data_IF_103044554657
#
_entry.id   IF_103044554657
#
_cell.length_a   1.000
_cell.length_b   1.000
_cell.length_c   1.000
_cell.angle_alpha   90.00
_cell.angle_beta   90.00
_cell.angle_gamma   90.00
#
_symmetry.space_group_name_H-M   'P 1'
#
loop_
_entity.id
_entity.type
_entity.pdbx_description
1 polymer ?
#
# COMPACT_ATOMS: atom_id res chain seq x y z
N UNK A 1 13.93 2.33 20.06
CA UNK A 1 14.44 1.90 18.88
C UNK A 1 13.68 1.53 18.10
N UNK A 2 14.36 1.93 16.88
CA UNK A 2 13.84 1.60 15.51
C UNK A 2 13.53 0.23 15.49
N UNK A 3 11.84 -0.07 14.58
CA UNK A 3 11.56 -1.56 14.71
C UNK A 3 11.83 -1.73 12.83
N UNK A 4 12.44 -3.14 12.54
CA UNK A 4 12.86 -3.35 10.65
C UNK A 4 12.47 -4.79 10.84
N UNK A 5 11.89 -4.75 9.20
CA UNK A 5 11.93 -6.25 8.74
C UNK A 5 12.14 -6.24 7.55
N UNK A 6 13.01 -6.68 6.98
CA UNK A 6 13.53 -7.45 5.14
C UNK A 6 13.21 -8.72 5.59
N UNK A 7 13.10 -9.01 3.63
CA UNK A 7 12.50 -10.55 2.89
C UNK A 7 13.12 -10.24 1.67
N UNK A 8 14.04 -11.09 1.13
CA UNK A 8 14.10 -11.85 -0.02
C UNK A 8 13.12 -12.70 -0.18
N UNK A 9 12.64 -13.42 -0.87
CA UNK A 9 12.00 -14.49 -1.32
C UNK A 9 11.69 -14.99 -2.63
N UNK A 10 11.89 -15.78 -3.39
CA UNK A 10 11.55 -16.37 -4.67
C UNK A 10 10.05 -16.70 -4.43
N UNK A 11 9.29 -16.32 -5.53
CA UNK A 11 8.11 -16.93 -6.08
C UNK A 11 7.71 -17.79 -6.61
N UNK A 12 7.31 -19.05 -6.15
CA UNK A 12 7.11 -20.32 -6.90
C UNK A 12 5.94 -20.56 -7.08
N UNK A 13 5.09 -21.06 -8.25
CA UNK A 13 3.87 -21.39 -8.19
C UNK A 13 2.60 -20.96 -7.19
N UNK A 14 2.76 -19.34 -6.90
CA UNK A 14 2.11 -18.27 -5.94
C UNK A 14 2.92 -18.71 -4.45
N UNK A 15 3.55 -18.90 -4.14
CA UNK A 15 4.03 -19.28 -2.94
C UNK A 15 5.83 -18.37 -2.94
N UNK A 16 5.76 -17.95 -1.60
CA UNK A 16 6.49 -17.61 -1.09
C UNK A 16 7.74 -18.02 -0.71
N UNK A 17 8.80 -18.74 -0.93
CA UNK A 17 10.16 -19.13 -0.46
C UNK A 17 11.29 -17.85 0.13
N UNK A 18 11.07 -17.64 1.16
CA UNK A 18 12.42 -17.17 1.63
C UNK A 18 13.64 -17.84 1.56
N UNK A 19 14.87 -16.72 1.00
CA UNK A 19 16.04 -17.14 0.67
C UNK A 19 17.21 -16.15 1.96
N UNK A 20 16.11 -15.27 2.12
CA UNK A 20 17.04 -14.36 3.23
C UNK A 20 16.11 -13.41 3.94
N UNK A 21 16.13 -13.13 5.54
CA UNK A 21 15.62 -12.00 5.96
C UNK A 21 15.62 -12.18 7.06
N UNK A 22 15.18 -11.03 7.80
CA UNK A 22 15.13 -10.36 9.49
C UNK A 22 13.87 -10.33 9.95
N UNK A 23 13.22 -11.20 10.98
CA UNK A 23 11.89 -10.59 11.37
C UNK A 23 10.84 -10.84 10.78
N UNK A 24 10.97 -11.35 9.48
CA UNK A 24 9.79 -11.76 8.53
C UNK A 24 8.55 -11.29 8.85
N UNK A 25 8.14 -12.48 9.87
CA UNK A 25 6.91 -12.56 10.42
C UNK A 25 6.21 -11.06 11.44
N UNK A 26 7.02 -10.04 11.47
CA UNK A 26 7.21 -9.05 12.31
C UNK A 26 6.01 -8.08 11.59
N UNK A 27 4.52 -8.06 12.07
CA UNK A 27 3.80 -7.04 12.29
C UNK A 27 4.15 -5.34 12.02
N UNK A 28 4.50 -4.93 11.08
CA UNK A 28 4.32 -3.66 10.78
C UNK A 28 4.02 -2.63 10.27
N UNK A 29 4.35 -1.54 10.37
CA UNK A 29 3.57 -0.10 9.55
C UNK A 29 3.69 -0.68 7.96
N UNK A 30 2.55 -0.97 7.20
CA UNK A 30 2.84 -0.35 5.80
C UNK A 30 2.98 0.36 4.83
N UNK A 31 2.30 1.68 5.60
CA UNK A 31 2.15 3.06 5.22
C UNK A 31 1.09 2.40 3.52
N UNK A 32 2.01 3.36 2.92
CA UNK A 32 0.98 3.47 1.10
C UNK A 32 2.01 1.21 -0.03
N UNK A 33 2.14 0.68 1.21
CA UNK A 33 1.94 -0.64 0.53
C UNK A 33 0.87 -0.80 0.71
N UNK A 34 -0.41 -0.75 1.35
CA UNK A 34 -1.69 -1.31 1.77
C UNK A 34 -2.68 -1.42 0.35
N UNK A 35 -1.86 0.15 -0.62
CA UNK A 35 -2.35 -0.46 -1.87
C UNK A 35 -2.21 -1.02 -2.77
N UNK A 36 -1.47 -2.13 -2.72
CA UNK A 36 -1.66 -3.71 -3.12
C UNK A 36 -2.50 -4.34 -2.91
N UNK A 37 -3.18 -3.81 -1.94
CA UNK A 37 -4.38 -4.98 -1.50
C UNK A 37 -5.93 -3.88 -2.35
N UNK A 38 -5.80 -2.89 -2.31
CA UNK A 38 -6.39 -2.23 -3.04
C UNK A 38 -6.94 -2.62 -4.56
N UNK A 39 -5.67 -2.44 -4.93
CA UNK A 39 -5.48 -3.25 -6.02
C UNK A 39 -5.81 -4.58 -6.47
N UNK A 40 -5.24 -5.39 -5.14
CA UNK A 40 -5.37 -6.83 -5.64
C UNK A 40 -7.40 -6.85 -6.02
N UNK A 41 -8.11 -6.57 -4.68
CA UNK A 41 -9.66 -6.25 -4.94
C UNK A 41 -10.09 -5.65 -6.23
N UNK A 42 -9.15 -4.28 -6.70
CA UNK A 42 -9.77 -4.04 -8.39
C UNK A 42 -9.44 -5.21 -9.11
N UNK A 43 -8.39 -5.70 -9.10
CA UNK A 43 -8.12 -6.78 -9.67
C UNK A 43 -9.20 -7.94 -9.86
N UNK A 44 -9.72 -8.28 -9.02
CA UNK A 44 -10.96 -9.16 -8.73
C UNK A 44 -12.30 -9.10 -9.25
N UNK A 45 -12.63 -7.40 -8.62
CA UNK A 45 -13.52 -7.22 -9.18
C UNK A 45 -13.99 -7.02 -10.51
N UNK A 46 -12.73 -6.37 -11.21
CA UNK A 46 -12.87 -6.77 -13.11
C UNK A 46 -12.80 -8.06 -13.63
N UNK A 47 -12.58 -8.67 -12.76
CA UNK A 47 -12.26 -10.22 -13.81
C UNK A 47 -14.06 -10.85 -13.50
N UNK A 48 -14.51 -10.11 -12.25
CA UNK A 48 -15.76 -10.93 -11.69
C UNK A 48 -16.75 -9.87 -13.09
N UNK A 49 -16.18 -8.42 -14.06
CA UNK A 49 -16.98 -8.03 -14.90
C UNK A 49 -18.22 -6.86 -13.97
N UNK A 50 -17.55 -6.76 -12.24
CA UNK A 50 -18.87 -5.78 -11.31
C UNK A 50 -17.74 -4.51 -11.59
N UNK A 51 -16.64 -4.37 -12.09
CA UNK A 51 -15.97 -3.24 -12.22
C UNK A 51 -15.57 -3.22 -13.38
N UNK A 52 -15.32 -1.67 -13.95
CA UNK A 52 -14.65 -1.66 -15.95
C UNK A 52 -13.62 -0.64 -15.25
N UNK A 53 -12.31 -1.54 -15.79
CA UNK A 53 -11.37 -0.32 -16.26
C UNK A 53 -11.53 1.64 -16.67
N UNK A 54 -12.97 1.54 -17.61
CA UNK A 54 -13.46 2.33 -18.16
C UNK A 54 -14.18 2.88 -17.35
N UNK A 55 -15.03 2.71 -16.04
CA UNK A 55 -16.02 3.24 -15.25
C UNK A 55 -15.36 4.61 -14.51
N UNK A 56 -16.02 5.42 -14.71
CA UNK A 56 -15.76 6.99 -14.75
C UNK A 56 -15.98 7.15 -12.59
N UNK A 57 -15.14 7.71 -11.95
CA UNK A 57 -15.50 8.06 -10.89
C UNK A 57 -14.92 9.21 -10.78
N UNK A 58 -16.21 10.17 -9.67
CA UNK A 58 -16.08 11.39 -9.11
C UNK A 58 -15.51 11.50 -8.26
N UNK A 59 -14.49 12.54 -8.50
CA UNK A 59 -13.69 13.55 -7.17
C UNK A 59 -14.79 13.96 -6.24
N UNK A 60 -14.63 13.77 -4.93
CA UNK A 60 -15.32 14.14 -4.05
C UNK A 60 -14.91 15.05 -3.40
N UNK A 61 -15.57 15.98 -2.05
CA UNK A 61 -14.65 16.35 -1.03
C UNK A 61 -13.84 15.77 -0.33
N UNK A 62 -14.25 14.38 -0.19
CA UNK A 62 -13.39 13.53 1.05
C UNK A 62 -12.24 12.98 0.13
N UNK A 63 -12.52 12.78 -1.00
CA UNK A 63 -11.24 12.42 -1.72
C UNK A 63 -10.27 12.93 -1.98
N UNK A 64 -10.83 14.41 -2.31
CA UNK A 64 -9.67 15.54 -2.35
C UNK A 64 -8.75 15.66 -1.33
N UNK A 65 -9.48 15.73 0.11
CA UNK A 65 -9.20 16.38 1.27
C UNK A 65 -7.62 15.73 1.83
N UNK A 66 -7.48 14.65 1.21
CA UNK A 66 -6.15 13.63 1.73
C UNK A 66 -5.17 13.88 0.76
N UNK A 67 -5.07 15.06 0.24
CA UNK A 67 -4.33 15.25 -1.33
C UNK A 67 -4.17 14.66 -2.27
N UNK A 68 -2.90 15.25 -3.51
CA UNK A 68 -3.07 14.32 -4.56
C UNK A 68 -1.48 14.50 -4.82
N UNK A 69 -0.92 13.79 -5.45
CA UNK A 69 0.06 14.07 -5.62
C UNK A 69 0.64 12.95 -7.14
N UNK A 70 -0.31 13.64 -7.86
CA UNK A 70 -0.75 12.82 -9.53
C UNK A 70 -1.75 13.28 -10.08
N UNK A 71 -2.59 13.34 -9.25
CA UNK A 71 -4.29 13.36 -10.32
C UNK A 71 -5.16 14.86 -9.54
N UNK A 72 -4.20 15.91 -9.74
CA UNK A 72 -5.04 17.10 -9.44
C UNK A 72 -6.16 17.67 -9.95
N UNK A 73 -7.03 17.15 -9.81
CA UNK A 73 -8.81 17.45 -10.35
C UNK A 73 -9.38 17.55 -9.35
N UNK A 74 -10.84 19.30 -9.49
CA UNK A 74 -11.38 19.55 -9.13
C UNK A 74 -12.17 18.64 -8.23
N UNK A 75 -13.02 19.11 -7.13
CA UNK A 75 -14.07 18.15 -7.12
C UNK A 75 -15.12 18.39 -8.20
N UNK A 76 -15.87 16.94 -8.66
CA UNK A 76 -16.86 16.71 -9.60
C UNK A 76 -16.32 16.42 -10.76
N UNK A 77 -14.82 16.65 -11.17
CA UNK A 77 -14.00 15.86 -12.14
C UNK A 77 -14.28 14.31 -12.41
N UNK A 78 -14.21 13.94 -13.68
CA UNK A 78 -14.15 12.10 -13.44
C UNK A 78 -13.25 11.68 -14.07
N UNK A 79 -12.61 10.73 -13.51
CA UNK A 79 -11.33 9.78 -14.15
C UNK A 79 -12.35 8.33 -14.02
N UNK A 80 -11.06 7.81 -14.41
CA UNK A 80 -11.37 6.29 -15.40
C UNK A 80 -10.73 5.71 -13.94
N UNK A 81 -10.98 4.54 -13.34
CA UNK A 81 -10.77 3.52 -13.00
C UNK A 81 -9.25 3.18 -13.13
N UNK A 82 -9.15 2.64 -14.66
CA UNK A 82 -7.61 3.13 -14.90
C UNK A 82 -7.08 4.12 -14.37
N UNK A 83 -7.08 4.83 -14.99
CA UNK A 83 -6.18 6.16 -14.50
C UNK A 83 -6.00 6.26 -12.85
N UNK A 84 -6.96 6.20 -11.92
CA UNK A 84 -7.16 6.27 -10.65
C UNK A 84 -6.33 4.69 -10.25
N UNK A 85 -6.30 3.58 -10.66
CA UNK A 85 -5.33 2.53 -10.53
C UNK A 85 -3.42 2.80 -10.69
N UNK A 86 -3.37 3.38 -12.19
CA UNK A 86 -2.02 4.26 -12.45
C UNK A 86 -1.53 4.61 -11.22
N UNK A 87 -2.41 5.85 -10.75
CA UNK A 87 -1.98 7.21 -10.24
C UNK A 87 -1.50 6.64 -8.23
N UNK A 88 -2.70 5.83 -8.15
CA UNK A 88 -2.22 5.34 -6.86
C UNK A 88 -1.25 4.17 -6.85
N UNK A 89 -1.03 3.33 -7.41
CA UNK A 89 0.44 3.05 -7.53
C UNK A 89 2.15 3.85 -8.03
N UNK A 90 1.84 4.27 -9.19
CA UNK A 90 2.99 5.15 -9.63
C UNK A 90 3.57 6.20 -8.87
N UNK A 91 2.41 7.02 -8.47
CA UNK A 91 2.42 8.20 -7.93
C UNK A 91 2.51 8.16 -5.93
N UNK A 92 1.53 7.07 -6.05
CA UNK A 92 1.06 6.55 -4.37
C UNK A 92 -0.15 7.78 -4.29
N UNK A 93 -0.67 8.02 -5.08
CA UNK A 93 -1.72 8.97 -4.91
C UNK A 93 -2.87 8.63 -4.32
N UNK A 94 -3.62 9.66 -2.58
CA UNK A 94 -4.31 9.22 -2.02
C UNK A 94 -6.07 9.50 -2.30
N UNK A 95 -5.95 10.93 -2.83
CA UNK A 95 -7.39 10.88 -4.09
C UNK A 95 -7.60 9.98 -4.57
N UNK A 96 -6.92 9.56 -5.59
CA UNK A 96 -7.12 7.97 -6.86
C UNK A 96 -7.16 7.13 -5.49
N UNK A 97 -6.72 6.60 -4.64
CA UNK A 97 -6.50 5.64 -3.27
C UNK A 97 -8.13 5.23 -3.03
N UNK A 98 -8.37 6.42 -2.69
CA UNK A 98 -9.61 6.91 -2.06
C UNK A 98 -10.74 6.57 -2.64
N UNK A 99 -10.71 7.15 -4.00
CA UNK A 99 -11.89 6.84 -5.32
C UNK A 99 -11.87 5.63 -5.52
N UNK A 100 -11.32 4.46 -5.74
CA UNK A 100 -11.01 3.22 -5.68
C UNK A 100 -11.63 2.70 -4.34
N UNK A 101 -11.23 3.05 -3.12
CA UNK A 101 -11.84 2.28 -1.81
C UNK A 101 -13.36 2.38 -1.84
N UNK A 102 -13.89 3.79 -2.44
CA UNK A 102 -15.29 3.98 -2.22
C UNK A 102 -16.08 3.57 -3.43
N UNK A 103 -15.88 3.29 -4.74
CA UNK A 103 -16.13 2.54 -5.91
C UNK A 103 -16.28 1.07 -5.47
N UNK A 104 -15.14 0.17 -4.77
CA UNK A 104 -15.12 -1.17 -4.29
C UNK A 104 -15.84 -1.61 -3.25
N UNK A 105 -15.69 -0.27 -2.35
CA UNK A 105 -16.09 -0.42 -0.66
C UNK A 105 -15.59 -1.33 0.15
N UNK A 106 -15.12 -0.84 1.11
CA UNK A 106 -14.07 -1.16 2.19
C UNK A 106 -14.23 -2.62 2.55
N UNK A 107 -15.17 -3.33 2.68
CA UNK A 107 -15.14 -4.88 2.55
C UNK A 107 -14.28 -5.73 1.52
N UNK A 108 -14.96 -5.11 0.58
CA UNK A 108 -13.86 -6.10 -0.37
C UNK A 108 -12.58 -5.90 -0.15
N UNK A 109 -12.27 -4.73 0.40
CA UNK A 109 -10.30 -4.79 0.92
C UNK A 109 -10.11 -5.52 1.87
N UNK A 110 -11.01 -5.27 2.64
CA UNK A 110 -10.87 -6.61 3.73
C UNK A 110 -11.10 -8.25 3.30
N UNK A 111 -11.69 -8.71 2.56
CA UNK A 111 -12.23 -9.69 1.69
C UNK A 111 -10.59 -10.04 0.39
N UNK A 112 -9.96 -9.12 0.34
CA UNK A 112 -8.50 -9.09 -0.68
C UNK A 112 -7.42 -9.39 0.46
N UNK A 113 -7.62 -8.84 1.49
CA UNK A 113 -6.43 -9.00 2.90
C UNK A 113 -6.55 -10.64 2.67
N UNK A 114 -7.63 -11.18 2.81
CA UNK A 114 -7.93 -12.60 3.06
C UNK A 114 -7.41 -13.74 1.82
N UNK A 115 -7.80 -13.13 0.99
CA UNK A 115 -8.05 -13.93 -0.01
C UNK A 115 -6.34 -13.56 -0.70
N UNK A 116 -5.02 -12.90 -0.21
CA UNK A 116 -3.96 -12.36 -0.70
C UNK A 116 -3.33 -13.30 0.33
N UNK A 117 -4.01 -13.82 1.40
CA UNK A 117 -3.34 -14.71 2.86
C UNK A 117 -2.73 -14.22 3.31
N UNK A 118 -3.16 -12.43 3.86
CA UNK A 118 -2.50 -11.74 5.27
C UNK A 118 -2.89 -12.64 6.82
N UNK A 119 -1.55 -12.34 6.92
CA UNK A 119 -1.29 -13.37 8.60
C UNK A 119 -2.17 -13.21 9.41
N UNK A 120 -3.12 -11.58 9.46
CA UNK A 120 -3.78 -10.99 10.21
C UNK A 120 -4.53 -10.14 9.89
N UNK A 121 -5.99 -10.49 9.40
CA UNK A 121 -6.65 -9.58 8.26
C UNK A 121 -7.31 -8.76 9.47
N UNK A 122 -7.77 -9.45 10.64
CA UNK A 122 -8.79 -8.75 11.50
C UNK A 122 -8.05 -7.19 12.49
N UNK A 123 -6.91 -7.38 12.44
CA UNK A 123 -6.22 -6.48 12.49
C UNK A 123 -6.49 -5.03 11.92
N UNK A 124 -7.05 -4.79 10.63
CA UNK A 124 -7.57 -3.92 10.12
C UNK A 124 -8.87 -3.83 9.49
N UNK A 125 -9.48 -4.70 10.51
CA UNK A 125 -11.11 -4.48 10.19
C UNK A 125 -11.58 -3.46 11.27
N UNK A 126 -12.21 -2.58 11.51
CA UNK A 126 -12.74 -1.78 10.11
C UNK A 126 -11.69 -1.13 9.37
N UNK A 127 -11.86 -1.72 8.14
CA UNK A 127 -10.31 -1.13 7.13
C UNK A 127 -10.76 0.45 7.27
N UNK A 128 -9.49 1.37 7.34
CA UNK A 128 -9.81 2.61 7.15
C UNK A 128 -9.86 2.88 6.07
N UNK A 129 -10.36 3.98 5.64
CA UNK A 129 -10.08 4.58 4.19
C UNK A 129 -8.68 5.51 4.52
N UNK A 130 -8.55 6.41 3.49
CA UNK A 130 -7.07 7.48 3.54
C UNK A 130 -7.49 8.36 4.22
N UNK A 131 -8.89 9.04 4.09
CA UNK A 131 -9.05 9.95 5.06
C UNK A 131 -9.65 9.84 6.17
N UNK A 132 -10.17 8.62 6.59
CA UNK A 132 -10.48 8.04 8.11
C UNK A 132 -9.03 8.28 8.99
N UNK A 133 -8.12 7.06 8.11
CA UNK A 133 -7.14 6.98 8.87
C UNK A 133 -6.23 8.57 9.17
N UNK A 134 -6.41 9.23 8.17
CA UNK A 134 -5.58 11.04 8.15
C UNK A 134 -6.59 11.44 9.21
N UNK A 135 -7.95 11.42 9.38
CA UNK A 135 -8.55 12.40 10.78
C UNK A 135 -8.40 11.55 11.72
N UNK A 136 -7.93 10.24 12.23
CA UNK A 136 -7.39 9.89 13.10
C UNK A 136 -6.63 10.17 13.73
N UNK A 137 -5.16 9.93 12.93
CA UNK A 137 -3.94 10.56 13.16
C UNK A 137 -3.48 11.71 12.79
N UNK A 138 -4.07 12.79 12.31
CA UNK A 138 -3.49 13.74 12.22
C UNK A 138 -4.35 14.92 12.08
N UNK A 139 -5.74 14.73 12.51
CA UNK A 139 -6.67 15.30 12.07
C UNK A 139 -7.45 15.92 13.98
N UNK A 140 -8.41 16.92 13.83
CA UNK A 140 -9.04 17.95 14.54
C UNK A 140 -10.24 16.68 14.83
N UNK A 141 -10.62 16.35 15.92
CA UNK A 141 -10.60 16.73 17.08
C UNK A 141 -9.32 15.58 17.46
N UNK A 142 -8.32 15.70 18.29
CA UNK A 142 -7.54 14.34 18.84
C UNK A 142 -7.89 12.88 19.30
N UNK A 143 -7.68 11.40 17.98
CA UNK A 143 -8.63 10.59 18.22
C UNK A 143 -7.98 9.67 18.86
N UNK A 144 -6.26 10.23 18.44
CA UNK A 144 -5.41 8.98 18.70
C UNK A 144 -5.37 8.08 20.36
N UNK A 145 -5.49 8.40 21.27
CA UNK A 145 -5.45 7.74 22.18
C UNK A 145 -6.87 7.03 22.30
N UNK A 146 -7.78 7.34 21.59
CA UNK A 146 -8.92 6.59 21.47
C UNK A 146 -9.05 5.39 20.91
N UNK A 147 -8.68 6.01 19.75
CA UNK A 147 -8.13 4.77 18.54
C UNK A 147 -7.18 3.62 19.24
N UNK A 148 -6.15 3.83 20.26
CA UNK A 148 -5.06 3.16 19.97
C UNK A 148 -5.40 2.05 21.24
N UNK A 149 -6.51 2.72 22.15
CA UNK A 149 -7.93 1.39 23.16
C UNK A 149 -8.96 1.27 22.54
N UNK A 150 -9.23 1.24 21.44
CA UNK A 150 -10.65 0.91 20.64
C UNK A 150 -10.41 -0.46 20.38
N UNK A 151 -12.22 -1.38 20.66
CA UNK A 151 -11.83 -2.68 20.13
C UNK A 151 -12.71 -2.10 18.64
N UNK A 152 -12.64 -3.37 17.85
CA UNK A 152 -13.54 -3.21 16.34
C UNK A 152 -14.20 -2.56 16.45
N UNK A 153 -15.62 -2.38 17.02
CA UNK A 153 -17.00 -1.65 17.79
C UNK A 153 -16.63 -0.41 17.48
N UNK A 154 -15.88 -0.26 18.51
CA UNK A 154 -15.31 1.48 18.85
C UNK A 154 -14.94 2.18 17.57
N UNK A 155 -13.92 1.76 16.89
CA UNK A 155 -13.14 1.92 15.74
C UNK A 155 -14.12 2.16 14.65
N UNK A 156 -15.09 1.26 14.87
CA UNK A 156 -16.62 1.75 13.78
C UNK A 156 -17.09 2.67 13.92
N UNK A 157 -17.18 2.91 14.95
CA UNK A 157 -17.91 4.09 15.93
C UNK A 157 -17.11 5.39 15.32
N UNK A 158 -15.64 5.34 15.64
CA UNK A 158 -14.82 6.60 15.38
C UNK A 158 -14.84 6.73 13.45
N UNK A 159 -14.34 5.66 12.80
CA UNK A 159 -14.42 6.07 11.56
C UNK A 159 -15.90 6.34 10.91
N UNK A 160 -17.05 6.24 11.43
CA UNK A 160 -18.28 6.85 11.02
C UNK A 160 -18.13 8.58 12.02
N UNK A 161 -17.45 9.08 12.91
CA UNK A 161 -17.90 9.81 13.48
C UNK A 161 -16.54 10.91 12.27
N UNK A 162 -15.60 10.29 11.91
CA UNK A 162 -14.77 11.34 10.95
C UNK A 162 -15.62 11.46 9.48
N UNK A 163 -16.21 10.77 8.99
CA UNK A 163 -16.52 10.08 8.16
C UNK A 163 -18.21 11.47 8.23
N UNK A 164 -18.62 12.04 9.57
CA UNK A 164 -19.71 12.92 9.79
C UNK A 164 -18.77 14.69 9.37
N UNK A 165 -17.62 14.67 9.63
CA UNK A 165 -17.19 16.10 9.66
C UNK A 165 -16.73 16.06 9.10
N UNK A 166 -16.29 17.41 8.55
CA UNK A 166 -15.06 17.93 7.19
C UNK A 166 -13.48 17.52 8.15
N UNK A 167 -12.34 16.80 7.19
CA UNK A 167 -11.04 17.01 7.91
C UNK A 167 -10.56 18.05 7.84
N UNK A 168 -10.00 17.99 8.93
CA UNK A 168 -9.26 19.50 9.32
C UNK A 168 -7.76 18.92 10.12
N UNK A 169 -6.75 19.42 9.06
CA UNK A 169 -5.04 18.51 9.60
C UNK A 169 -4.85 19.48 10.91
N UNK A 170 -4.24 18.76 11.67
CA UNK A 170 -3.26 19.35 13.02
C UNK A 170 -2.22 19.49 12.70
N UNK A 171 -1.39 20.66 12.26
CA UNK A 171 -0.37 21.34 11.86
C UNK A 171 0.96 20.84 13.10
N UNK A 172 0.18 21.06 14.16
CA UNK A 172 1.53 20.14 15.13
C UNK A 172 1.38 18.98 14.98
N UNK A 173 0.88 18.37 14.70
CA UNK A 173 0.95 16.66 14.39
C UNK A 173 1.30 16.18 13.09
N UNK A 174 1.92 17.16 12.01
CA UNK A 174 2.60 16.92 11.00
C UNK A 174 3.12 15.64 10.81
N UNK A 175 4.26 16.15 11.34
CA UNK A 175 5.87 15.08 11.83
C UNK A 175 5.42 13.98 12.48
N UNK A 176 4.47 13.71 13.41
CA UNK A 176 4.36 12.80 14.71
C UNK A 176 3.75 11.33 14.21
N UNK A 177 4.56 10.30 14.29
CA UNK A 177 4.07 8.92 14.12
C UNK A 177 2.24 8.30 14.59
N UNK A 178 1.62 8.03 13.58
CA UNK A 178 0.61 7.67 13.88
C UNK A 178 0.54 6.29 14.68
N UNK A 179 1.63 5.49 13.77
CA UNK A 179 1.65 4.41 13.94
C UNK A 179 2.19 4.25 15.61
N UNK A 180 2.76 4.85 16.48
CA UNK A 180 2.39 5.00 17.48
C UNK A 180 1.56 4.42 18.61
N UNK A 181 0.30 4.98 18.01
CA UNK A 181 -0.95 4.82 18.44
C UNK A 181 -2.09 3.70 17.58
N UNK A 182 -1.49 3.18 16.73
CA UNK A 182 -2.13 2.16 15.99
C UNK A 182 -2.83 2.11 15.18
N UNK A 183 -2.79 4.01 14.37
CA UNK A 183 -3.30 4.00 13.41
C UNK A 183 -2.50 4.22 12.24
N UNK A 184 -2.63 2.72 11.47
CA UNK A 184 -1.51 2.62 10.15
C UNK A 184 -2.46 1.19 10.17
N UNK A 185 -2.01 1.21 8.77
CA UNK A 185 -2.28 -0.84 7.99
C UNK A 185 -0.94 -1.76 8.29
N UNK A 186 -1.47 -2.55 8.73
CA UNK A 186 0.00 -3.16 9.47
C UNK A 186 0.34 -4.74 8.22
N UNK A 187 1.01 -5.22 8.33
CA UNK A 187 1.20 -6.23 7.54
C UNK A 187 2.82 -6.63 7.85
N UNK A 188 2.90 -7.68 7.55
CA UNK A 188 4.69 -8.49 7.55
C UNK A 188 5.30 -8.42 6.55
N UNK A 189 7.07 -8.71 6.13
CA UNK A 189 6.74 -9.39 5.03
C UNK A 189 6.67 -9.76 4.30
N UNK A 190 6.45 -11.25 5.08
CA UNK A 190 5.82 -12.25 4.26
C UNK A 190 4.41 -11.79 3.51
N UNK A 191 3.45 -11.30 4.30
CA UNK A 191 2.44 -10.32 3.93
C UNK A 191 2.65 -9.68 2.25
N UNK A 192 3.68 -8.67 2.40
CA UNK A 192 3.83 -8.29 1.10
C UNK A 192 4.78 -8.99 0.28
N UNK A 193 5.05 -10.33 0.40
CA UNK A 193 5.28 -10.99 -0.59
C UNK A 193 4.22 -11.82 -0.84
N UNK A 194 3.18 -12.48 -0.21
CA UNK A 194 2.00 -12.98 -0.81
C UNK A 194 1.01 -12.01 -1.36
N UNK A 195 0.98 -10.73 -1.16
CA UNK A 195 0.06 -9.63 -2.17
C UNK A 195 0.90 -9.67 -3.40
N UNK A 196 1.69 -9.68 -3.62
CA UNK A 196 2.76 -9.38 -4.90
C UNK A 196 2.58 -10.36 -5.35
N UNK A 197 2.73 -11.79 -5.15
CA UNK A 197 2.27 -13.26 -5.45
C UNK A 197 0.75 -13.04 -6.15
N UNK A 198 -0.10 -12.67 -5.16
CA UNK A 198 -1.51 -12.77 -5.56
C UNK A 198 -1.93 -11.65 -6.96
N UNK A 199 -1.22 -10.70 -7.04
CA UNK A 199 -1.36 -9.69 -7.94
C UNK A 199 -0.77 -9.88 -9.33
N UNK A 200 0.50 -10.84 -8.88
CA UNK A 200 1.10 -11.29 -10.40
C UNK A 200 0.02 -12.62 -11.04
N UNK A 201 -0.94 -13.49 -9.79
CA UNK A 201 -1.67 -14.69 -10.29
C UNK A 201 -3.10 -13.80 -11.07
N UNK A 202 -3.39 -12.62 -10.66
CA UNK A 202 -5.00 -11.74 -11.03
C UNK A 202 -3.95 -10.88 -12.69
N UNK A 203 -3.12 -11.03 -13.05
CA UNK A 203 -2.45 -10.01 -13.65
C UNK A 203 -2.97 -10.51 -15.44
N UNK A 204 -4.25 -11.23 -15.57
CA UNK A 204 -4.57 -12.50 -16.41
C UNK A 204 -5.95 -12.06 -17.30
N UNK A 205 -6.39 -12.08 -18.41
CA UNK A 205 -7.41 -12.00 -19.22
C UNK A 205 -8.14 -9.93 -18.99
N UNK A 206 -9.24 -10.03 -18.12
CA UNK A 206 -9.71 -8.42 -18.11
C UNK A 206 -8.69 -7.78 -17.23
N UNK A 207 -8.17 -8.67 -16.29
CA UNK A 207 -7.11 -7.55 -15.20
C UNK A 207 -5.95 -7.46 -16.01
N UNK A 208 -5.18 -7.80 -17.03
CA UNK A 208 -3.71 -8.05 -17.48
C UNK A 208 -3.29 -6.75 -17.27
N UNK A 209 -3.93 -5.46 -17.20
CA UNK A 209 -3.58 -4.35 -17.09
C UNK A 209 -2.72 -4.19 -15.50
N UNK A 210 -3.13 -5.24 -14.54
CA UNK A 210 -2.16 -5.08 -13.65
C UNK A 210 -0.89 -5.26 -13.81
N UNK A 211 -0.50 -5.78 -14.43
CA UNK A 211 0.78 -5.68 -14.42
C UNK A 211 1.48 -4.82 -15.06
N UNK A 212 0.78 -4.02 -15.67
CA UNK A 212 1.86 -2.44 -16.52
C UNK A 212 1.37 -1.38 -15.54
N UNK A 213 0.45 -1.60 -14.66
CA UNK A 213 0.45 -0.36 -13.67
C UNK A 213 1.54 -0.97 -12.41
N UNK A 214 1.87 -1.56 -12.26
CA UNK A 214 2.50 -2.25 -11.27
C UNK A 214 3.93 -2.01 -11.81
N UNK A 215 4.50 -1.53 -12.82
CA UNK A 215 5.62 -1.68 -13.68
C UNK A 215 5.81 -0.29 -13.82
N UNK A 216 4.81 0.63 -13.88
CA UNK A 216 4.92 2.00 -14.42
C UNK A 216 6.27 3.01 -13.64
N UNK A 217 6.38 2.61 -12.59
CA UNK A 217 7.05 3.75 -11.52
C UNK A 217 8.04 2.41 -10.58
N UNK A 218 9.19 1.66 -11.05
CA UNK A 218 9.66 0.70 -10.44
C UNK A 218 10.64 1.70 -8.97
N UNK A 219 10.71 3.00 -8.75
CA UNK A 219 11.40 3.59 -7.81
C UNK A 219 13.39 3.32 -8.08
N UNK A 220 13.41 2.51 -8.95
CA UNK A 220 15.09 1.74 -8.72
C UNK A 220 15.11 1.46 -9.98
N UNK A 221 16.40 1.56 -10.37
CA UNK A 221 17.23 1.43 -11.82
C UNK A 221 17.58 0.65 -11.72
N UNK A 222 17.46 -0.61 -12.44
CA UNK A 222 18.47 -2.35 -12.49
C UNK A 222 18.16 -2.67 -13.98
N UNK A 223 19.71 -3.38 -14.05
CA UNK A 223 19.74 -3.80 -15.75
C UNK A 223 18.29 -4.55 -16.35
N UNK A 224 17.98 -3.85 -17.04
CA UNK A 224 16.58 -4.90 -17.91
C UNK A 224 16.90 -5.75 -18.52
N UNK A 225 18.29 -6.24 -18.78
CA UNK A 225 18.84 -7.70 -19.68
C UNK A 225 18.69 -8.56 -18.22
N UNK A 226 18.90 -7.96 -16.92
CA UNK A 226 18.83 -9.64 -16.03
C UNK A 226 17.48 -9.27 -15.51
N UNK A 227 17.06 -7.99 -15.06
CA UNK A 227 15.85 -7.95 -14.28
C UNK A 227 14.23 -7.07 -15.42
N UNK A 228 14.17 -7.93 -16.73
CA UNK A 228 12.95 -7.56 -17.61
C UNK A 228 11.98 -7.32 -17.05
N UNK A 229 11.51 -7.61 -15.79
CA UNK A 229 10.35 -6.62 -15.22
C UNK A 229 10.33 -6.44 -14.13
N UNK A 230 10.19 -5.15 -13.68
CA UNK A 230 10.34 -4.92 -12.34
C UNK A 230 8.82 -4.04 -11.90
N UNK A 231 7.91 -4.61 -11.01
CA UNK A 231 6.87 -3.63 -10.25
C UNK A 231 6.77 -3.55 -8.64
N UNK A 232 6.29 -2.24 -8.41
CA UNK A 232 6.80 -1.54 -7.50
C UNK A 232 6.05 -1.22 -6.66
N UNK A 233 5.83 -0.75 -5.45
CA UNK A 233 5.25 -0.16 -4.55
C UNK A 233 6.10 0.19 -2.82
N UNK A 234 6.49 1.93 -2.70
CA UNK A 234 6.86 2.15 -1.82
C UNK A 234 5.57 3.06 -0.80
N UNK A 235 5.81 3.22 0.31
CA UNK A 235 5.00 3.70 1.01
C UNK A 235 5.83 4.83 2.24
N UNK A 236 5.22 5.79 2.50
CA UNK A 236 5.99 6.67 3.91
C UNK A 236 4.94 7.71 4.50
N UNK A 237 5.11 7.80 5.72
CA UNK A 237 4.18 8.34 7.01
C UNK A 237 5.08 8.82 7.78
N UNK A 238 5.10 9.61 8.69
CA UNK A 238 5.99 10.04 9.88
C UNK A 238 6.13 8.74 10.24
N UNK A 239 7.32 8.65 10.80
CA UNK A 239 7.70 7.25 11.14
C UNK A 239 7.83 5.79 10.49
N UNK A 240 7.38 5.83 9.03
CA UNK A 240 7.56 4.95 9.00
C UNK A 240 7.78 4.72 7.25
N UNK A 241 8.84 4.11 6.30
CA UNK A 241 9.23 3.81 5.36
C UNK A 241 9.26 2.47 5.03
N UNK A 242 8.67 2.21 3.99
CA UNK A 242 7.99 0.89 3.26
C UNK A 242 8.94 0.39 1.70
N UNK A 243 9.27 -0.80 1.55
CA UNK A 243 9.52 -0.68 -0.43
C UNK A 243 9.19 -2.06 0.10
N UNK A 244 8.72 -2.14 -1.65
CA UNK A 244 8.49 -3.79 -2.18
C UNK A 244 8.43 -3.53 -3.73
N UNK A 245 9.26 -4.84 -3.89
CA UNK A 245 9.71 -5.18 -5.49
C UNK A 245 9.02 -6.17 -5.83
N UNK A 246 8.17 -6.42 -6.84
CA UNK A 246 8.31 -7.88 -7.55
C UNK A 246 8.74 -7.68 -8.74
N UNK A 247 10.02 -8.72 -9.05
CA UNK A 247 10.70 -8.50 -10.29
C UNK A 247 10.92 -10.13 -10.49
N UNK A 248 11.14 -9.97 -11.95
CA UNK A 248 11.69 -11.21 -12.85
C UNK A 248 12.85 -11.23 -13.64
N UNK A 249 13.82 -12.32 -12.90
CA UNK A 249 15.17 -11.83 -13.30
C UNK A 249 15.15 -12.93 -14.94
N UNK A 250 16.18 -12.44 -15.54
CA UNK A 250 16.66 -13.22 -16.83
C UNK A 250 15.91 -14.94 -17.23
N UNK A 251 15.98 -15.62 -15.92
CA UNK A 251 15.67 -17.11 -16.16
C UNK A 251 14.22 -17.27 -15.94
N UNK A 252 13.73 -15.92 -15.78
CA UNK A 252 12.19 -16.13 -15.42
C UNK A 252 11.78 -15.96 -14.29
N UNK A 253 12.83 -16.02 -13.19
CA UNK A 253 12.31 -16.59 -11.51
C UNK A 253 11.80 -15.30 -11.15
N UNK A 254 10.49 -15.15 -10.58
CA UNK A 254 9.92 -13.78 -10.30
C UNK A 254 10.33 -13.79 -8.37
N UNK A 255 11.01 -12.37 -8.27
CA UNK A 255 11.11 -12.62 -6.74
C UNK A 255 10.94 -10.89 -6.10
N UNK A 256 10.29 -11.09 -4.30
CA UNK A 256 9.72 -9.95 -4.01
C UNK A 256 11.12 -9.63 -2.95
N UNK A 257 11.45 -8.58 -3.37
CA UNK A 257 12.01 -7.76 -2.16
C UNK A 257 11.88 -6.70 -1.38
N UNK A 258 11.22 -6.59 0.17
CA UNK A 258 10.55 -5.53 0.86
C UNK A 258 11.37 -5.32 1.99
N UNK A 259 11.30 -4.17 2.25
CA UNK A 259 12.08 -3.46 3.98
C UNK A 259 11.01 -2.84 4.12
N UNK A 260 10.92 -2.79 5.44
CA UNK A 260 10.02 -2.08 6.90
C UNK A 260 10.47 -1.75 7.80
N UNK A 261 10.27 -0.51 7.88
CA UNK A 261 11.49 0.34 8.53
C UNK A 261 10.52 1.39 9.54
N UNK A 262 10.30 1.06 10.73
CA UNK A 262 8.99 2.12 12.00
C UNK A 262 10.00 2.60 12.73
N UNK A 263 9.69 4.17 12.85
CA UNK A 263 10.21 4.78 14.28
C UNK A 263 9.58 5.17 15.28
N UNK A 264 9.85 5.53 16.17
CA UNK A 264 8.96 6.20 17.63
C UNK A 264 9.39 8.17 17.59
N UNK A 265 9.67 8.10 16.01
CA UNK A 265 9.35 9.61 15.61
C UNK A 265 9.53 9.88 14.51
N UNK A 266 9.06 11.10 13.31
CA UNK A 266 9.65 10.95 12.44
C UNK A 266 11.58 11.02 11.79
N UNK A 267 11.46 10.09 10.25
CA UNK A 267 12.62 9.80 10.13
C UNK A 267 12.83 11.28 8.84
N UNK A 268 14.15 11.63 8.75
CA UNK A 268 14.80 12.22 7.62
C UNK A 268 14.60 11.60 6.57
N UNK A 269 14.67 12.85 5.24
CA UNK A 269 14.82 12.25 3.98
C UNK A 269 15.70 11.52 3.48
N UNK A 270 16.81 11.48 4.16
CA UNK A 270 18.06 10.76 3.63
C UNK A 270 17.97 9.48 3.80
N UNK A 271 17.24 8.62 4.35
CA UNK A 271 17.07 7.00 5.19
C UNK A 271 16.41 6.68 3.48
N UNK A 272 15.72 7.22 2.70
CA UNK A 272 14.91 6.95 1.36
C UNK A 272 16.01 7.12 0.90
N UNK A 273 17.11 7.23 0.19
CA UNK A 273 17.94 7.58 -0.73
C UNK A 273 19.34 6.20 -0.29
N UNK A 274 19.38 6.32 1.03
CA UNK A 274 19.95 4.91 1.32
C UNK A 274 19.46 3.66 1.38
N UNK A 275 18.40 3.31 1.45
CA UNK A 275 17.66 2.01 1.69
C UNK A 275 17.52 1.83 0.44
N UNK A 276 17.29 3.11 -0.68
CA UNK A 276 17.07 2.29 -1.85
C UNK A 276 18.33 2.10 -2.89
N UNK A 277 19.36 2.16 -2.07
CA UNK A 277 20.87 2.21 -2.19
C UNK A 277 21.29 0.35 -2.07
N UNK A 278 20.66 0.14 -0.81
CA UNK A 278 21.02 -0.94 -0.07
C UNK A 278 20.11 -2.28 -1.27
N UNK A 279 18.71 -1.62 -1.34
CA UNK A 279 17.87 -2.33 -2.20
C UNK A 279 18.81 -2.61 -3.65
N UNK A 280 19.44 -1.97 -4.32
CA UNK A 280 20.37 -1.72 -5.50
C UNK A 280 21.06 -3.16 -5.25
N UNK A 281 21.94 -3.18 -3.96
CA UNK A 281 23.07 -3.86 -3.77
C UNK A 281 22.42 -5.57 -3.30
N UNK A 282 21.02 -5.61 -2.87
CA UNK A 282 20.49 -6.73 -2.91
C UNK A 282 20.00 -7.64 -4.09
N UNK A 283 19.47 -6.60 -4.96
CA UNK A 283 19.22 -7.04 -6.33
C UNK A 283 20.14 -7.84 -7.17
N UNK A 284 21.40 -6.66 -7.23
CA UNK A 284 23.14 -7.45 -7.50
C UNK A 284 23.46 -8.69 -6.83
N UNK A 285 23.31 -8.62 -5.07
CA UNK A 285 23.61 -10.42 -5.26
C UNK A 285 22.48 -10.95 -5.56
N UNK A 286 21.57 -11.03 -5.61
CA UNK A 286 20.33 -12.06 -6.05
C UNK A 286 20.20 -12.17 -7.58
N UNK A 287 21.07 -11.68 -8.17
CA UNK A 287 21.20 -11.70 -10.02
C UNK A 287 21.68 -13.18 -10.06
N UNK A 288 20.86 -13.51 -11.34
CA UNK A 288 21.29 -14.77 -12.04
C UNK A 288 22.73 -14.68 -12.33
N UNK A 289 23.49 -15.22 -12.57
CA UNK A 289 25.58 -15.10 -13.34
C UNK A 289 25.22 -15.57 -14.40
#
# INVERSE_FOLDING_TARGET
GARYSFQVAKVDNGRCDPVAGTNTGESLPLASIFKLYVLHALAGAVQHNTVSWDDLLTVTAKSKAVGSSGLELPVGARVSVRTAAEKMIATSDNMATDLLIERLGTRAIEEALASAGHHDPASMTPFPTMYELFSVGWGKPDLRDQWKHATQQVRAQILRQTNSTPYQPDPTRAHTPASNYGAEWYGSAEDICRVHAALRADAVGPASPVRQIMSAVPGIQLDRSVWPYIGAKAGGLPGDLTFSWYAVDKTGQPWVVSFQLNWPRDHGPTVTGWMLQVARQVFALIAPQ
#
